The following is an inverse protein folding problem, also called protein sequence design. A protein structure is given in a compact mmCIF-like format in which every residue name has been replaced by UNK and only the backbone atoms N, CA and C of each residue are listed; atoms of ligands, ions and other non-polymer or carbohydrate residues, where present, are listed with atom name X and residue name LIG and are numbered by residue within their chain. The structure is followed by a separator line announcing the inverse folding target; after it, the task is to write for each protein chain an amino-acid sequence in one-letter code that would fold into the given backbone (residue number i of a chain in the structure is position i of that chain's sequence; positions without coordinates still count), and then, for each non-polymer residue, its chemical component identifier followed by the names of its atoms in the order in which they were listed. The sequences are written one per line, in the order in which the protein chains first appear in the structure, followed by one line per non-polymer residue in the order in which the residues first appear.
data_IF_929121700396
#
_entry.id   IF_929121700396
#
_cell.length_a   1.000
_cell.length_b   1.000
_cell.length_c   1.000
_cell.angle_alpha   90.00
_cell.angle_beta   90.00
_cell.angle_gamma   90.00
#
_symmetry.space_group_name_H-M   'P 1'
#
loop_
_entity.id
_entity.type
_entity.pdbx_description
1 polymer ?
#
# COMPACT_ATOMS: atom_id res chain seq x y z
N UNK A 1 28.39 10.13 11.96
CA UNK A 1 26.86 9.24 11.25
C UNK A 1 28.38 8.61 10.24
N UNK A 2 27.72 7.19 10.16
CA UNK A 2 29.35 6.72 9.14
C UNK A 2 28.75 6.69 7.97
N UNK A 3 30.28 6.85 7.36
CA UNK A 3 29.93 7.31 5.64
C UNK A 3 29.54 5.75 4.98
N UNK A 4 28.03 6.21 4.24
CA UNK A 4 27.55 5.26 3.61
C UNK A 4 28.61 4.98 3.02
N UNK A 5 29.03 3.55 2.58
CA UNK A 5 29.80 3.16 1.36
C UNK A 5 28.97 3.29 0.27
N UNK A 6 29.28 3.51 -1.20
CA UNK A 6 28.98 3.03 -2.25
C UNK A 6 28.46 1.71 -2.15
N UNK A 7 26.91 1.20 -2.51
CA UNK A 7 26.49 0.25 -2.34
C UNK A 7 26.52 0.13 -3.98
N UNK A 8 26.85 -1.03 -4.68
CA UNK A 8 26.78 -1.41 -6.29
C UNK A 8 25.24 -1.32 -6.22
N UNK A 9 24.94 -0.65 -7.45
CA UNK A 9 23.81 -0.55 -7.83
C UNK A 9 23.75 -1.74 -9.28
N UNK A 10 24.73 -2.23 -8.87
CA UNK A 10 24.29 -3.23 -10.34
C UNK A 10 23.54 -4.83 -10.10
N UNK A 11 22.39 -4.84 -11.46
CA UNK A 11 21.42 -5.64 -10.95
C UNK A 11 19.84 -5.30 -10.08
N UNK A 12 20.66 -3.94 -9.73
CA UNK A 12 19.14 -2.95 -9.66
C UNK A 12 18.02 -3.12 -10.37
N UNK A 13 17.19 -2.62 -9.73
CA UNK A 13 15.59 -2.09 -11.15
C UNK A 13 14.73 -1.90 -10.04
N UNK A 14 14.30 -0.46 -10.67
CA UNK A 14 13.39 0.23 -9.53
C UNK A 14 12.21 0.63 -10.27
N UNK A 15 10.63 -0.01 -10.01
CA UNK A 15 9.70 -0.58 -10.60
C UNK A 15 8.58 1.01 -9.90
N UNK A 16 8.18 1.48 -11.13
CA UNK A 16 7.21 2.81 -10.69
C UNK A 16 5.79 2.65 -11.69
N UNK A 17 4.71 2.53 -10.35
CA UNK A 17 3.87 3.05 -10.77
C UNK A 17 3.12 4.89 -10.60
N UNK A 18 3.24 5.64 -11.25
CA UNK A 18 3.13 6.72 -10.85
C UNK A 18 1.51 7.48 -10.90
N UNK A 19 0.25 5.98 -10.97
CA UNK A 19 -0.43 6.35 -10.84
C UNK A 19 -1.47 5.28 -10.90
N UNK A 20 -1.61 4.07 -9.75
CA UNK A 20 -2.28 3.05 -9.89
C UNK A 20 -3.70 3.40 -9.23
N UNK A 21 -5.09 3.00 -9.99
CA UNK A 21 -6.18 3.22 -9.71
C UNK A 21 -6.76 4.08 -10.83
N UNK A 22 -5.96 4.47 -11.56
CA UNK A 22 -5.98 5.59 -12.92
C UNK A 22 -7.64 5.38 -13.28
N UNK A 23 -8.31 4.36 -13.05
CA UNK A 23 -9.96 4.41 -13.36
C UNK A 23 -10.46 5.14 -12.08
N UNK A 24 -10.28 5.01 -10.91
CA UNK A 24 -10.45 5.77 -9.55
C UNK A 24 -10.68 6.89 -10.00
N UNK A 25 -9.65 7.13 -9.53
CA UNK A 25 -8.44 8.87 -10.08
C UNK A 25 -9.96 9.17 -10.87
N UNK A 26 -10.10 8.50 -12.57
CA UNK A 26 -11.38 9.50 -13.21
C UNK A 26 -12.75 9.49 -12.67
N UNK A 27 -13.30 8.94 -11.65
CA UNK A 27 -14.27 8.37 -11.22
C UNK A 27 -14.43 9.71 -9.93
N UNK A 28 -13.17 10.41 -9.41
CA UNK A 28 -13.20 11.13 -7.95
C UNK A 28 -12.96 10.01 -6.91
N UNK A 29 -13.04 8.37 -6.71
CA UNK A 29 -12.68 7.61 -5.88
C UNK A 29 -11.25 7.71 -5.27
N UNK A 30 -10.55 9.06 -5.03
CA UNK A 30 -9.30 9.43 -4.57
C UNK A 30 -8.66 8.62 -3.77
N UNK A 31 -9.97 8.11 -2.52
CA UNK A 31 -8.72 7.40 -1.68
C UNK A 31 -8.10 6.11 -2.35
N UNK A 32 -9.08 5.69 -3.35
CA UNK A 32 -8.07 4.52 -3.67
C UNK A 32 -6.52 4.54 -4.60
N UNK A 33 -6.52 5.67 -5.20
CA UNK A 33 -5.51 5.97 -6.03
C UNK A 33 -4.28 6.23 -5.32
N UNK A 34 -2.82 5.34 -5.36
CA UNK A 34 -1.60 5.35 -5.26
C UNK A 34 -0.21 5.19 -5.87
N UNK A 35 0.48 5.85 -5.54
CA UNK A 35 1.52 5.82 -6.51
C UNK A 35 2.81 4.76 -5.44
N UNK A 36 3.33 4.14 -6.37
CA UNK A 36 4.02 2.79 -6.28
C UNK A 36 5.65 2.96 -6.64
N UNK A 37 6.40 2.71 -5.95
CA UNK A 37 8.02 2.10 -6.45
C UNK A 37 8.48 1.42 -5.82
N UNK A 38 9.03 0.17 -6.60
CA UNK A 38 9.48 -0.97 -6.21
C UNK A 38 11.18 -0.67 -6.05
N UNK A 39 12.35 -1.32 -5.45
CA UNK A 39 13.57 -1.51 -5.75
C UNK A 39 13.32 -3.76 -5.81
N UNK A 40 14.15 -3.56 -6.41
CA UNK A 40 14.68 -5.08 -6.73
C UNK A 40 16.09 -4.96 -7.26
N UNK A 41 16.46 -6.46 -6.00
CA UNK A 41 18.21 -6.45 -6.85
C UNK A 41 18.17 -7.54 -7.15
N UNK A 42 19.24 -8.06 -8.29
CA UNK A 42 18.89 -9.30 -9.22
C UNK A 42 17.75 -10.04 -8.99
N UNK A 43 16.37 -9.26 -9.47
CA UNK A 43 15.35 -9.39 -9.53
C UNK A 43 14.12 -10.26 -8.17
N UNK A 44 15.18 -9.99 -7.02
CA UNK A 44 13.80 -10.25 -6.04
C UNK A 44 14.08 -8.92 -4.92
N UNK A 45 12.64 -8.44 -4.59
CA UNK A 45 12.00 -7.48 -4.03
C UNK A 45 13.12 -7.02 -2.96
N UNK A 46 13.48 -5.64 -2.80
CA UNK A 46 14.16 -5.27 -1.50
C UNK A 46 13.86 -4.37 -0.56
N UNK A 47 12.91 -3.32 -1.55
CA UNK A 47 12.11 -2.51 -0.84
C UNK A 47 10.89 -1.90 -1.54
N UNK A 48 10.21 -1.13 -0.68
CA UNK A 48 8.84 -0.67 -1.34
C UNK A 48 8.36 0.60 -0.73
N UNK A 49 7.69 1.62 -2.03
CA UNK A 49 6.87 2.63 -0.79
C UNK A 49 5.48 2.52 -1.77
N UNK A 50 4.50 2.49 -0.77
CA UNK A 50 3.36 2.92 -1.36
C UNK A 50 2.78 4.04 -0.76
N UNK A 51 3.12 5.25 -1.49
CA UNK A 51 1.86 6.80 -1.41
C UNK A 51 0.69 6.80 -1.73
N UNK A 52 -0.56 7.28 -0.43
CA UNK A 52 -1.67 7.33 -0.95
C UNK A 52 -1.77 8.98 -0.89
N UNK A 53 -1.72 9.72 -2.30
CA UNK A 53 -1.82 10.95 -2.03
C UNK A 53 -3.30 11.65 -1.36
N UNK A 54 -4.30 10.62 -1.45
CA UNK A 54 -5.37 11.48 -0.61
C UNK A 54 -5.87 10.43 0.16
N UNK A 55 -5.70 10.35 1.32
CA UNK A 55 -6.32 9.72 2.18
C UNK A 55 -7.83 9.53 2.13
N UNK A 56 -8.34 10.48 1.90
CA UNK A 56 -10.02 10.72 2.06
C UNK A 56 -10.49 10.89 0.51
N UNK A 57 -11.65 10.81 -0.11
CA UNK A 57 -12.07 11.09 -1.19
C UNK A 57 -12.16 12.94 -1.30
N UNK A 58 -12.44 13.30 -0.13
CA UNK A 58 -12.86 14.67 -0.27
C UNK A 58 -11.64 15.69 0.03
N UNK A 59 -10.23 14.59 -0.64
CA UNK A 59 -9.45 15.80 -1.04
C UNK A 59 -8.63 16.80 0.25
N UNK A 60 -8.80 16.47 1.28
CA UNK A 60 -8.36 17.50 2.15
C UNK A 60 -6.95 17.75 2.93
N UNK A 61 -6.26 17.83 1.57
CA UNK A 61 -5.02 17.91 1.72
C UNK A 61 -3.97 16.86 2.63
N UNK A 62 -4.57 15.40 3.25
CA UNK A 62 -3.34 14.68 3.63
C UNK A 62 -3.23 13.51 2.72
N UNK A 63 -2.29 12.74 2.84
CA UNK A 63 -1.96 11.58 2.57
C UNK A 63 -1.26 11.03 3.28
N UNK A 64 -0.73 9.77 2.79
CA UNK A 64 -0.02 9.11 3.64
C UNK A 64 0.93 8.28 2.64
N UNK A 65 2.40 8.43 3.37
CA UNK A 65 3.79 7.40 2.62
C UNK A 65 3.85 6.23 3.52
N UNK A 66 3.88 5.03 2.97
CA UNK A 66 4.31 3.70 3.68
C UNK A 66 5.16 3.18 2.79
N UNK A 67 6.17 2.79 3.33
CA UNK A 67 7.73 1.86 3.41
C UNK A 67 7.67 1.42 3.56
N UNK A 68 8.80 0.49 3.44
CA UNK A 68 9.55 -0.82 3.89
C UNK A 68 10.56 -1.19 3.14
N UNK A 69 11.00 -2.62 4.07
CA UNK A 69 12.32 -3.55 3.45
C UNK A 69 12.41 -4.93 4.56
N UNK A 70 12.85 -5.33 3.62
CA UNK A 70 12.85 -7.21 4.21
C UNK A 70 13.46 -6.87 5.48
N UNK A 71 14.54 -6.46 5.83
CA UNK A 71 15.49 -6.27 7.08
C UNK A 71 14.77 -5.69 8.09
N UNK A 72 13.67 -4.50 8.04
CA UNK A 72 13.73 -3.27 8.71
C UNK A 72 11.95 -3.19 8.83
N UNK A 73 11.39 -3.98 8.45
CA UNK A 73 10.20 -4.08 8.56
C UNK A 73 9.53 -2.75 7.33
N UNK A 74 7.77 -2.18 7.69
CA UNK A 74 7.53 -0.98 7.37
C UNK A 74 6.98 0.03 8.15
N UNK A 75 6.81 0.90 7.78
CA UNK A 75 6.96 2.28 8.40
C UNK A 75 5.99 2.81 7.29
N UNK A 76 4.97 4.32 8.29
CA UNK A 76 4.08 5.24 7.69
C UNK A 76 4.38 6.65 8.17
N UNK A 77 4.51 7.78 7.36
CA UNK A 77 4.70 8.88 7.36
C UNK A 77 3.98 9.81 6.39
N UNK A 78 2.63 10.37 8.10
CA UNK A 78 1.73 11.11 7.52
C UNK A 78 1.64 12.38 6.73
N UNK A 79 1.16 13.09 5.67
CA UNK A 79 1.43 14.17 5.10
C UNK A 79 0.13 14.77 5.35
N UNK A 80 0.34 16.30 5.59
CA UNK A 80 -0.74 17.25 5.76
C UNK A 80 -0.08 18.38 4.86
N UNK A 81 -1.33 18.87 4.26
CA UNK A 81 -0.83 20.32 2.94
C UNK A 81 -0.71 21.53 3.86
N UNK A 82 -1.24 21.31 4.97
CA UNK A 82 -1.53 22.49 5.84
C UNK A 82 -0.45 22.78 7.14
N UNK A 83 0.53 21.75 7.08
CA UNK A 83 1.70 21.59 7.82
C UNK A 83 2.71 22.78 7.42
N UNK A 84 3.55 23.50 8.34
CA UNK A 84 4.55 24.17 7.98
C UNK A 84 6.06 23.95 8.16
N UNK A 85 6.96 24.27 7.29
CA UNK A 85 8.35 23.64 6.47
C UNK A 85 8.74 23.23 7.85
N UNK A 86 8.58 23.73 9.03
CA UNK A 86 9.48 23.10 10.40
C UNK A 86 8.84 21.76 10.83
N UNK A 87 7.05 21.82 10.25
CA UNK A 87 6.80 20.70 10.89
C UNK A 87 6.84 19.29 10.17
N UNK A 88 6.89 19.31 8.47
CA UNK A 88 7.06 18.88 7.97
C UNK A 88 8.23 18.02 7.63
N UNK A 89 9.51 19.20 8.32
CA UNK A 89 10.62 18.48 8.48
C UNK A 89 11.03 17.58 10.10
N UNK A 90 9.86 18.18 10.99
CA UNK A 90 10.30 17.17 12.26
C UNK A 90 9.50 15.89 12.25
N UNK A 91 8.45 15.14 11.35
CA UNK A 91 8.04 14.34 10.86
C UNK A 91 9.02 13.48 11.18
N UNK A 92 8.35 12.18 11.87
CA UNK A 92 9.09 10.81 12.04
C UNK A 92 8.45 9.86 11.69
N UNK A 93 8.58 8.80 10.94
CA UNK A 93 7.76 7.77 10.95
C UNK A 93 7.86 6.82 11.67
N UNK A 94 6.29 6.62 11.73
CA UNK A 94 5.74 5.10 12.92
C UNK A 94 6.23 3.82 12.23
N UNK A 95 6.96 3.07 12.88
CA UNK A 95 6.58 1.49 12.43
C UNK A 95 5.22 1.27 12.50
N UNK A 96 5.03 0.30 11.44
CA UNK A 96 4.09 -0.72 11.19
C UNK A 96 3.85 -1.96 12.07
N UNK A 97 4.24 -1.94 13.00
CA UNK A 97 3.72 -3.63 13.82
C UNK A 97 2.97 -4.28 13.32
N UNK A 98 3.50 -5.92 13.14
CA UNK A 98 3.01 -7.05 12.90
C UNK A 98 1.92 -7.36 13.66
N UNK A 99 0.75 -8.41 12.58
CA UNK A 99 -0.41 -8.31 13.71
C UNK A 99 0.21 -9.53 14.73
N UNK A 100 -0.62 -9.19 15.14
CA UNK A 100 -0.38 -10.52 16.80
C UNK A 100 -1.29 -11.75 16.16
N UNK A 101 -0.33 -12.60 15.92
CA UNK A 101 -0.36 -13.57 15.67
C UNK A 101 -0.97 -14.91 16.73
N UNK A 102 -1.08 -14.69 18.22
CA UNK A 102 -1.49 -15.26 18.72
C UNK A 102 -2.89 -14.69 19.39
N UNK A 103 -3.17 -14.04 18.17
CA UNK A 103 -4.60 -12.86 18.58
C UNK A 103 -6.04 -13.69 18.70
N UNK A 104 -7.02 -14.03 20.16
CA UNK A 104 -8.05 -15.20 19.71
C UNK A 104 -9.05 -13.79 18.64
N UNK A 105 -9.49 -15.20 17.31
CA UNK A 105 -10.34 -14.26 16.69
C UNK A 105 -11.60 -14.74 16.91
N UNK A 106 -12.62 -14.06 16.65
CA UNK A 106 -14.21 -13.93 17.18
C UNK A 106 -14.80 -15.01 16.37
N UNK A 107 -15.44 -15.71 16.88
CA UNK A 107 -16.49 -16.70 16.65
C UNK A 107 -17.48 -16.62 15.40
N UNK A 108 -17.73 -14.98 15.21
CA UNK A 108 -18.47 -14.27 14.20
C UNK A 108 -17.31 -13.73 12.88
N UNK A 109 -15.68 -13.90 13.26
CA UNK A 109 -15.10 -13.32 12.02
C UNK A 109 -15.21 -14.07 11.00
N UNK A 110 -15.34 -13.39 9.69
CA UNK A 110 -15.87 -13.84 8.67
C UNK A 110 -14.07 -13.31 7.54
N UNK A 111 -13.83 -14.25 7.15
CA UNK A 111 -12.50 -13.88 5.59
C UNK A 111 -13.07 -13.13 5.12
N UNK A 112 -12.03 -11.67 4.62
CA UNK A 112 -12.25 -11.21 3.84
C UNK A 112 -11.28 -11.28 2.54
N UNK A 113 -11.94 -11.04 1.41
CA UNK A 113 -11.27 -11.26 0.31
C UNK A 113 -11.63 -10.18 -0.19
N UNK A 114 -10.29 -9.16 -0.45
CA UNK A 114 -10.04 -7.99 -1.60
C UNK A 114 -10.00 -8.55 -2.89
N UNK A 115 -10.72 -8.05 -3.89
CA UNK A 115 -10.90 -8.10 -5.40
C UNK A 115 -11.45 -6.97 -6.26
N UNK A 116 -10.73 -6.95 -7.00
CA UNK A 116 -10.75 -6.10 -8.47
C UNK A 116 -12.14 -6.44 -9.17
N UNK A 117 -13.20 -5.87 -9.46
CA UNK A 117 -14.44 -5.82 -10.23
C UNK A 117 -14.59 -5.55 -11.72
N UNK A 118 -13.59 -4.57 -12.28
CA UNK A 118 -13.54 -4.37 -13.24
C UNK A 118 -13.44 -5.39 -14.89
N UNK A 119 -12.99 -6.75 -14.31
CA UNK A 119 -13.15 -7.82 -15.02
C UNK A 119 -13.63 -8.89 -14.05
N UNK A 120 -14.93 -9.13 -13.32
CA UNK A 120 -15.17 -10.27 -12.87
C UNK A 120 -15.90 -11.29 -14.10
N UNK A 121 -15.37 -12.55 -14.87
CA UNK A 121 -15.54 -13.56 -15.19
C UNK A 121 -15.71 -14.62 -14.73
N UNK A 122 -16.59 -16.11 -15.41
CA UNK A 122 -16.98 -16.92 -14.88
C UNK A 122 -15.80 -18.06 -13.68
N UNK A 123 -14.55 -17.82 -13.89
CA UNK A 123 -13.23 -18.10 -13.23
C UNK A 123 -13.50 -17.42 -11.70
N UNK A 124 -13.20 -16.08 -12.06
CA UNK A 124 -13.62 -15.20 -10.46
C UNK A 124 -14.75 -15.69 -9.52
N UNK A 125 -15.89 -16.00 -10.46
CA UNK A 125 -16.96 -16.60 -9.75
C UNK A 125 -16.43 -18.23 -8.79
N UNK A 126 -15.76 -18.65 -9.67
CA UNK A 126 -15.57 -20.45 -9.74
C UNK A 126 -14.54 -20.51 -8.40
N UNK A 127 -13.70 -19.36 -8.16
CA UNK A 127 -12.70 -19.10 -7.34
C UNK A 127 -13.37 -18.72 -5.89
N UNK A 128 -14.22 -17.78 -5.88
CA UNK A 128 -14.35 -17.17 -4.52
C UNK A 128 -15.91 -18.26 -4.24
N UNK A 129 -16.80 -19.37 -4.94
CA UNK A 129 -16.93 -20.28 -4.22
C UNK A 129 -16.47 -21.20 -3.52
N UNK A 130 -15.12 -21.50 -4.41
CA UNK A 130 -14.13 -22.53 -3.39
C UNK A 130 -13.67 -22.14 -1.77
N UNK A 131 -13.43 -21.09 -1.83
CA UNK A 131 -13.30 -20.08 -1.07
C UNK A 131 -14.00 -19.94 0.33
N UNK A 132 -15.29 -20.16 -0.19
CA UNK A 132 -16.30 -19.74 1.27
C UNK A 132 -16.18 -20.75 2.12
N UNK A 133 -16.72 -19.79 3.63
CA UNK A 133 -17.63 -18.61 3.72
C UNK A 133 -16.50 -17.36 3.64
N UNK A 134 -16.56 -16.40 2.74
CA UNK A 134 -16.10 -15.25 2.58
C UNK A 134 -16.62 -14.27 2.76
N UNK A 135 -16.34 -13.12 2.98
CA UNK A 135 -17.12 -11.48 2.52
C UNK A 135 -15.99 -10.66 1.66
N UNK A 136 -16.53 -10.39 0.57
CA UNK A 136 -16.27 -9.90 -0.92
C UNK A 136 -15.83 -8.28 -0.81
N UNK A 137 -14.89 -7.79 -0.62
CA UNK A 137 -14.83 -6.67 -0.29
C UNK A 137 -13.91 -5.76 -1.95
N UNK A 138 -14.92 -5.57 -2.55
CA UNK A 138 -14.45 -4.15 -3.56
C UNK A 138 -13.53 -3.50 -3.90
N UNK A 139 -12.22 -3.46 -4.06
CA UNK A 139 -11.62 -2.38 -3.89
C UNK A 139 -10.85 -2.15 -5.43
N UNK A 140 -10.89 -0.70 -5.82
CA UNK A 140 -9.73 0.02 -7.10
C UNK A 140 -8.63 0.25 -6.29
N UNK A 141 -7.27 -0.04 -7.31
CA UNK A 141 -6.03 0.34 -7.27
C UNK A 141 -5.42 -0.97 -6.66
N UNK A 142 -4.66 -1.35 -7.33
CA UNK A 142 -3.63 -2.72 -6.76
C UNK A 142 -2.74 -2.07 -5.34
N UNK A 143 -2.27 -1.07 -5.50
CA UNK A 143 -1.90 -0.91 -4.39
C UNK A 143 -2.59 -0.15 -3.00
N UNK A 144 -4.01 0.17 -3.58
CA UNK A 144 -5.20 0.29 -2.65
C UNK A 144 -5.28 -1.49 -1.58
N UNK A 145 -5.15 -2.50 -2.19
CA UNK A 145 -5.76 -3.27 -1.93
C UNK A 145 -4.69 -4.15 -1.19
N UNK A 146 -3.64 -3.41 -0.99
CA UNK A 146 -2.37 -4.24 0.21
C UNK A 146 -1.99 -2.98 0.84
N UNK A 147 -2.44 -2.00 1.21
CA UNK A 147 -2.28 -1.05 2.40
C UNK A 147 -3.65 -1.26 3.40
#
# INVERSE_FOLDING_TARGET
LDKFDDFSTEGACVWIDPLDGTNDFCKGNLSAVTVLIGLSINGVPKAGVVHNPFKTNDNDGKGITIFGTQEHGAFKLEYDCHLSKEELAARQPVYLEPFNQEAEVSDDYKVRVAASLTHFNQMMQDIIEQISPVEICRLGGAGNKVN
#
